data_IF_748905054267
#
_entry.id   IF_748905054267
#
_cell.length_a   1.000
_cell.length_b   1.000
_cell.length_c   1.000
_cell.angle_alpha   90.00
_cell.angle_beta   90.00
_cell.angle_gamma   90.00
#
_symmetry.space_group_name_H-M   'P 1'
#
loop_
_entity.id
_entity.type
_entity.pdbx_description
1 polymer ?
#
# COMPACT_ATOMS: atom_id res chain seq x y z
N UNK A 1 22.89 -4.91 8.61
CA UNK A 1 22.93 -6.30 7.03
C UNK A 1 21.55 -6.02 7.08
N UNK A 2 21.41 -5.38 5.73
CA UNK A 2 19.96 -4.35 5.32
C UNK A 2 19.06 -5.77 4.15
N UNK A 3 17.80 -5.48 4.63
CA UNK A 3 16.91 -5.97 3.76
C UNK A 3 16.89 -5.67 1.69
N UNK A 4 17.12 -6.39 0.85
CA UNK A 4 17.24 -5.54 -0.07
C UNK A 4 15.86 -5.42 -0.73
N UNK A 5 15.74 -4.63 -1.88
CA UNK A 5 14.50 -4.10 -2.71
C UNK A 5 13.64 -5.48 -3.11
N UNK A 6 14.26 -6.45 -3.51
CA UNK A 6 14.01 -8.07 -3.73
C UNK A 6 13.27 -8.78 -2.84
N UNK A 7 14.30 -8.50 -1.57
CA UNK A 7 13.77 -9.30 -0.29
C UNK A 7 12.14 -8.57 0.16
N UNK A 8 12.10 -7.19 -0.18
CA UNK A 8 10.96 -6.60 0.58
C UNK A 8 9.70 -6.91 -0.44
N UNK A 9 10.00 -6.57 -1.62
CA UNK A 9 9.14 -7.54 -2.50
C UNK A 9 7.92 -8.70 -2.56
N UNK A 10 9.37 -9.40 -2.15
CA UNK A 10 9.02 -11.23 -2.14
C UNK A 10 7.83 -11.31 -0.67
N UNK A 11 8.72 -10.59 0.31
CA UNK A 11 7.87 -10.94 1.36
C UNK A 11 6.31 -9.86 1.64
N UNK A 12 6.55 -8.85 0.67
CA UNK A 12 5.12 -8.13 0.44
C UNK A 12 4.36 -9.06 -0.36
N UNK A 13 4.47 -9.54 -1.52
CA UNK A 13 3.74 -10.39 -2.14
C UNK A 13 3.43 -11.90 -1.25
N UNK A 14 3.60 -12.22 -0.59
CA UNK A 14 3.55 -13.62 -0.06
C UNK A 14 2.24 -13.38 0.64
N UNK A 15 1.60 -12.09 1.15
CA UNK A 15 0.58 -11.77 1.71
C UNK A 15 -0.48 -11.42 0.89
N UNK A 16 -0.35 -11.57 -0.53
CA UNK A 16 -1.78 -11.41 -1.52
C UNK A 16 -2.12 -12.39 -1.73
N UNK A 17 -3.37 -12.54 -1.90
CA UNK A 17 -3.99 -13.56 -1.82
C UNK A 17 -4.79 -13.93 -3.15
N UNK A 18 -4.99 -15.18 -3.54
CA UNK A 18 -6.00 -15.05 -5.01
C UNK A 18 -5.78 -14.31 -6.22
N UNK A 19 -6.64 -13.58 -6.63
CA UNK A 19 -6.76 -12.45 -7.85
C UNK A 19 -6.07 -11.80 -7.34
N UNK A 20 -5.08 -10.91 -6.18
CA UNK A 20 -3.86 -9.96 -5.85
C UNK A 20 -2.91 -10.91 -6.75
N UNK A 21 -2.46 -12.08 -6.26
CA UNK A 21 -1.54 -12.33 -6.86
C UNK A 21 -1.62 -12.63 -7.47
N UNK A 22 -2.39 -12.99 -8.53
CA UNK A 22 -2.12 -13.29 -10.01
C UNK A 22 -2.48 -11.43 -10.75
N UNK A 23 -2.53 -10.87 -10.35
CA UNK A 23 -2.51 -9.32 -10.74
C UNK A 23 -1.21 -9.01 -10.66
N UNK A 24 -0.46 -9.40 -9.50
CA UNK A 24 1.05 -9.18 -9.41
C UNK A 24 1.91 -9.64 -9.80
N UNK A 25 1.46 -11.12 -10.69
CA UNK A 25 2.37 -11.55 -11.39
C UNK A 25 2.01 -11.28 -12.87
N UNK A 26 0.66 -10.91 -12.86
CA UNK A 26 1.38 -10.52 -14.52
C UNK A 26 1.53 -8.59 -14.57
N UNK A 27 1.43 -7.99 -13.50
CA UNK A 27 2.61 -7.01 -13.73
C UNK A 27 3.83 -7.05 -13.23
N UNK A 28 4.57 -7.54 -12.97
CA UNK A 28 6.01 -8.24 -13.09
C UNK A 28 6.17 -8.56 -13.99
N UNK A 29 5.30 -9.40 -15.02
CA UNK A 29 5.86 -9.75 -16.48
C UNK A 29 5.87 -8.73 -17.03
N UNK A 30 4.98 -7.35 -17.22
CA UNK A 30 5.52 -6.04 -17.74
C UNK A 30 6.90 -5.03 -17.24
N UNK A 31 7.42 -5.57 -15.95
CA UNK A 31 8.32 -4.59 -15.44
C UNK A 31 9.92 -5.33 -16.01
N UNK A 32 10.35 -4.73 -16.44
CA UNK A 32 12.26 -4.91 -16.81
C UNK A 32 12.80 -4.55 -15.62
N UNK A 33 14.28 -5.33 -16.00
CA UNK A 33 15.20 -5.43 -14.21
C UNK A 33 14.78 -3.68 -14.09
N UNK A 34 13.96 -3.14 -13.49
CA UNK A 34 13.96 -2.16 -12.64
C UNK A 34 14.20 -2.44 -11.23
N UNK A 35 14.20 -1.23 -9.98
CA UNK A 35 14.05 -1.40 -9.05
C UNK A 35 12.68 -2.58 -8.26
N UNK A 36 11.99 -3.48 -7.86
CA UNK A 36 11.20 -4.34 -8.20
C UNK A 36 10.39 -3.88 -7.19
N UNK A 37 10.80 -2.80 -5.94
CA UNK A 37 10.07 -2.24 -4.27
C UNK A 37 9.13 -1.34 -4.88
N UNK A 38 10.00 0.17 -5.51
CA UNK A 38 9.51 1.04 -5.84
C UNK A 38 8.41 1.12 -6.73
N UNK A 39 8.30 -0.12 -7.68
CA UNK A 39 7.50 -0.33 -8.47
C UNK A 39 6.40 -1.18 -8.14
N UNK A 40 6.46 -1.93 -7.11
CA UNK A 40 5.48 -2.95 -6.45
C UNK A 40 4.95 -1.90 -5.30
N UNK A 41 5.33 -0.66 -4.60
CA UNK A 41 4.56 0.08 -3.93
C UNK A 41 3.71 0.57 -5.12
N UNK A 42 4.39 1.82 -6.05
CA UNK A 42 3.65 2.27 -7.18
C UNK A 42 2.36 1.70 -7.53
N UNK A 43 2.60 0.57 -7.91
CA UNK A 43 1.54 -0.61 -8.75
C UNK A 43 0.15 -0.72 -7.69
N UNK A 44 0.84 -1.14 -6.33
CA UNK A 44 -0.01 -1.48 -5.27
C UNK A 44 -0.65 -0.37 -5.26
N UNK A 45 -0.33 0.86 -4.70
CA UNK A 45 -0.82 2.35 -4.50
C UNK A 45 -1.91 2.43 -5.29
N UNK A 46 -1.57 2.29 -6.68
CA UNK A 46 -2.65 2.68 -7.91
C UNK A 46 -4.01 1.81 -7.75
N UNK A 47 -3.35 0.41 -7.67
CA UNK A 47 -4.71 -0.55 -7.73
C UNK A 47 -5.26 -0.24 -6.03
N UNK A 48 -5.02 -0.13 -5.07
CA UNK A 48 -6.17 -0.23 -3.56
C UNK A 48 -5.97 1.21 -3.51
N UNK A 49 -5.30 1.94 -3.27
CA UNK A 49 -5.63 3.48 -2.63
C UNK A 49 -5.41 4.55 -4.12
N UNK A 50 -6.85 4.01 -5.16
CA UNK A 50 -7.11 5.25 -5.79
C UNK A 50 -7.09 6.51 -5.64
N UNK A 51 -7.56 7.64 -6.52
CA UNK A 51 -7.43 9.03 -5.80
C UNK A 51 -8.59 9.44 -4.76
N UNK A 52 -9.65 8.27 -5.03
CA UNK A 52 -11.35 8.46 -4.54
C UNK A 52 -11.05 8.57 -3.23
N UNK A 53 -10.36 6.83 -3.13
CA UNK A 53 -10.43 6.14 -1.74
C UNK A 53 -9.03 7.25 -0.90
N UNK A 54 -8.14 7.83 -1.17
CA UNK A 54 -7.30 8.94 -1.08
C UNK A 54 -7.88 10.22 -0.26
N UNK A 55 -8.91 10.72 -1.20
CA UNK A 55 -9.70 11.81 -1.15
C UNK A 55 -11.06 11.68 0.36
N UNK A 56 -11.31 10.81 0.13
CA UNK A 56 -11.92 10.50 1.44
C UNK A 56 -11.79 10.63 2.35
N UNK A 57 -9.90 9.28 2.22
CA UNK A 57 -9.38 9.22 3.81
C UNK A 57 -8.75 10.65 4.13
N UNK A 58 -9.25 11.84 3.21
CA UNK A 58 -8.51 13.03 3.43
C UNK A 58 -9.62 13.53 4.39
N UNK A 59 -10.59 13.94 3.43
CA UNK A 59 -11.56 14.27 4.37
C UNK A 59 -12.19 13.60 5.57
N UNK A 60 -12.25 12.94 5.69
CA UNK A 60 -12.22 12.18 6.98
C UNK A 60 -11.11 11.90 8.20
N UNK A 61 -9.90 12.68 7.66
CA UNK A 61 -8.71 12.95 8.83
C UNK A 61 -9.28 14.66 9.25
N UNK A 62 -10.16 15.09 7.91
CA UNK A 62 -10.06 17.05 8.32
C UNK A 62 -11.48 16.70 9.04
N UNK A 63 -12.19 16.19 9.29
CA UNK A 63 -13.77 15.82 9.51
C UNK A 63 -13.29 15.23 11.31
N UNK A 64 -12.06 14.56 11.61
CA UNK A 64 -11.98 14.19 13.02
C UNK A 64 -11.17 15.03 13.93
N UNK A 65 -11.98 15.32 14.81
CA UNK A 65 -12.02 16.07 16.25
C UNK A 65 -12.27 15.72 17.32
N UNK A 66 -10.92 15.10 18.17
CA UNK A 66 -11.01 14.64 19.60
C UNK A 66 -11.63 14.56 20.28
N UNK A 67 -13.09 16.00 20.66
CA UNK A 67 -13.84 15.77 20.94
C UNK A 67 -13.76 15.29 22.33
N UNK A 68 -14.73 14.56 23.11
CA UNK A 68 -14.53 13.48 24.52
C UNK A 68 -13.40 12.60 24.34
N UNK A 69 -12.94 11.94 23.42
CA UNK A 69 -11.95 10.94 23.41
C UNK A 69 -10.34 11.25 24.34
N UNK A 70 -10.33 10.03 24.63
CA UNK A 70 -8.86 10.66 25.25
C UNK A 70 -8.04 11.15 24.43
N UNK A 71 -6.92 11.54 24.70
CA UNK A 71 -5.54 12.18 23.55
C UNK A 71 -4.97 10.37 23.17
N UNK A 72 -5.15 9.42 23.67
CA UNK A 72 -4.81 7.67 23.11
C UNK A 72 -5.82 7.43 21.81
N UNK A 73 -7.29 7.62 22.52
CA UNK A 73 -7.83 7.32 21.03
C UNK A 73 -8.28 7.82 19.89
N UNK A 74 -7.80 9.18 20.20
CA UNK A 74 -7.98 10.18 18.84
C UNK A 74 -6.43 10.11 18.45
N UNK A 75 -5.30 9.50 18.39
CA UNK A 75 -4.11 9.35 17.87
C UNK A 75 -3.70 8.11 17.03
N UNK A 76 -4.55 7.54 17.63
CA UNK A 76 -4.82 6.20 16.71
C UNK A 76 -5.63 5.99 15.45
#
# INVERSE_FOLDING_TARGET
MGCTEENKTTLATYVLREEDNNWWKNAKLRMGAGGVWEIFKREFLRKYFPADVKNKKVVEFMELKQGNMSVAEYSV
#
